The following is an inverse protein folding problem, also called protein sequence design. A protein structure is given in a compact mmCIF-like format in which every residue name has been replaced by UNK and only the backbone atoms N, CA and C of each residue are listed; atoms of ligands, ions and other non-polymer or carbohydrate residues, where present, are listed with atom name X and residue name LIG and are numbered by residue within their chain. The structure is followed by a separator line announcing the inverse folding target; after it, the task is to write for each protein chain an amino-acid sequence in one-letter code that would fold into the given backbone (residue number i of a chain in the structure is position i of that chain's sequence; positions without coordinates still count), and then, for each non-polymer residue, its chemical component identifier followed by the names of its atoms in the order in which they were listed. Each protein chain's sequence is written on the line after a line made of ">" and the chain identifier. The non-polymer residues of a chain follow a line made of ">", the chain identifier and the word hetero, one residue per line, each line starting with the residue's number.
data_IF_031296119830
#
_entry.id   IF_031296119830
#
_cell.length_a   1.000
_cell.length_b   1.000
_cell.length_c   1.000
_cell.angle_alpha   90.00
_cell.angle_beta   90.00
_cell.angle_gamma   90.00
#
_symmetry.space_group_name_H-M   'P 1'
#
loop_
_entity.id
_entity.type
_entity.pdbx_description
1 polymer ?
#
# COMPACT_ATOMS: atom_id res chain seq x y z
N UNK A 1 -2.93 21.92 -3.30
CA UNK A 1 -3.78 21.61 -4.03
C UNK A 1 -2.96 19.69 -4.17
N UNK A 2 -2.18 19.54 -3.17
CA UNK A 2 -1.31 18.78 -3.35
C UNK A 2 -2.11 17.20 -2.52
N UNK A 3 -2.38 17.39 -1.90
CA UNK A 3 -3.38 16.45 -0.54
C UNK A 3 -4.20 15.03 -1.32
N UNK A 4 -4.95 15.72 -2.30
CA UNK A 4 -5.88 14.85 -2.85
C UNK A 4 -5.17 13.66 -3.98
N UNK A 5 -4.63 13.77 -5.15
CA UNK A 5 -3.52 12.94 -5.53
C UNK A 5 -2.83 11.84 -4.95
N UNK A 6 -2.91 12.05 -4.00
CA UNK A 6 -1.26 11.24 -2.77
C UNK A 6 -2.48 10.26 -2.44
N UNK A 7 -3.60 10.56 -1.79
CA UNK A 7 -4.43 9.42 -1.28
C UNK A 7 -4.90 8.71 -2.43
N UNK A 8 -5.36 9.12 -3.82
CA UNK A 8 -5.65 8.10 -4.41
C UNK A 8 -4.76 7.35 -4.89
N UNK A 9 -3.69 7.93 -5.11
CA UNK A 9 -2.26 7.23 -5.85
C UNK A 9 -2.14 5.94 -4.70
N UNK A 10 -1.80 6.38 -3.11
CA UNK A 10 -1.86 5.43 -2.00
C UNK A 10 -2.91 4.04 -1.93
N UNK A 11 -4.22 4.50 -2.61
CA UNK A 11 -5.25 3.98 -2.26
C UNK A 11 -5.03 2.36 -3.08
N UNK A 12 -4.51 3.39 -4.71
CA UNK A 12 -4.45 2.15 -5.92
C UNK A 12 -3.73 1.16 -5.80
N UNK A 13 -2.59 2.09 -5.04
CA UNK A 13 -1.04 0.94 -4.49
C UNK A 13 -1.89 0.15 -3.22
N UNK A 14 -2.32 -0.21 -2.36
CA UNK A 14 -2.41 -0.46 -1.51
C UNK A 14 -3.31 -1.37 -1.72
N UNK A 15 -4.13 -0.96 -2.32
CA UNK A 15 -5.07 -2.62 -3.07
C UNK A 15 -4.48 -3.28 -4.00
N UNK A 16 -2.77 -3.07 -4.47
CA UNK A 16 -2.40 -4.04 -5.41
C UNK A 16 -1.50 -5.50 -4.15
N UNK A 17 -1.71 -6.42 -4.32
CA UNK A 17 -1.46 -6.94 -2.90
C UNK A 17 -0.07 -7.18 -3.17
N UNK A 18 0.41 -6.95 -4.61
CA UNK A 18 1.62 -7.00 -4.77
C UNK A 18 2.73 -6.01 -4.47
N UNK A 19 2.47 -4.78 -3.65
CA UNK A 19 2.87 -3.95 -3.00
C UNK A 19 2.82 -3.20 -1.13
N UNK A 20 3.91 -3.28 -0.88
CA UNK A 20 3.91 -3.64 1.09
C UNK A 20 3.84 -1.99 1.22
N UNK A 21 3.85 -1.93 2.46
CA UNK A 21 3.32 -0.63 2.85
C UNK A 21 4.41 0.16 2.74
N UNK A 22 5.79 -0.17 2.99
CA UNK A 22 6.91 0.29 2.66
C UNK A 22 6.98 0.51 1.02
N UNK A 23 6.93 -0.20 0.11
CA UNK A 23 6.80 0.52 -0.85
C UNK A 23 6.03 1.70 -1.99
N UNK A 24 4.97 1.35 -0.82
CA UNK A 24 3.61 2.58 -0.98
C UNK A 24 4.21 3.88 -0.42
N UNK A 25 5.00 4.07 0.87
CA UNK A 25 5.46 5.09 1.22
C UNK A 25 6.95 5.46 0.73
N UNK A 26 7.96 4.41 -0.49
CA UNK A 26 8.87 4.91 -1.31
C UNK A 26 8.15 5.38 -2.48
N UNK A 27 7.43 5.08 -3.04
CA UNK A 27 6.61 5.32 -4.28
C UNK A 27 5.72 6.81 -4.19
N UNK A 28 5.47 6.54 -3.22
CA UNK A 28 4.82 8.32 -2.91
C UNK A 28 5.79 9.32 -2.43
N UNK A 29 7.26 8.99 -2.56
CA UNK A 29 8.17 10.03 -2.17
C UNK A 29 8.11 10.23 -0.42
N UNK A 30 7.71 9.51 0.10
CA UNK A 30 7.97 9.55 1.78
C UNK A 30 9.53 9.03 2.18
N UNK A 31 10.46 9.90 2.06
CA UNK A 31 11.49 9.39 3.14
C UNK A 31 11.28 8.47 4.60
N UNK A 32 10.33 8.64 5.33
CA UNK A 32 10.22 7.99 6.45
C UNK A 32 8.49 7.26 6.83
N UNK A 33 8.51 5.98 7.05
CA UNK A 33 7.36 5.11 7.05
C UNK A 33 6.57 5.90 7.83
N UNK A 34 6.93 6.34 8.80
CA UNK A 34 5.92 7.25 10.25
C UNK A 34 5.22 8.21 9.31
N UNK A 35 5.89 9.22 8.84
CA UNK A 35 5.08 9.86 8.24
C UNK A 35 4.25 9.22 7.35
N UNK A 36 4.37 8.65 6.35
CA UNK A 36 3.37 7.91 5.61
C UNK A 36 2.60 7.31 6.90
N UNK A 37 2.08 6.64 7.71
CA UNK A 37 1.36 6.35 8.50
C UNK A 37 0.57 7.35 9.17
N UNK A 38 1.09 8.51 9.27
CA UNK A 38 0.37 9.72 10.24
C UNK A 38 -0.23 10.31 8.90
N UNK A 39 0.40 10.30 7.40
CA UNK A 39 -0.77 10.93 6.27
C UNK A 39 -1.55 9.69 6.24
N UNK A 40 -1.66 8.77 6.29
CA UNK A 40 -2.54 7.56 6.12
C UNK A 40 -3.61 7.53 6.88
N UNK A 41 -3.62 7.97 8.33
CA UNK A 41 -4.35 7.81 9.21
C UNK A 41 -5.15 9.38 9.01
N UNK A 42 -4.51 10.18 8.91
CA UNK A 42 -5.55 11.24 8.14
C UNK A 42 -6.45 10.91 6.93
N UNK A 43 -6.11 10.58 5.78
CA UNK A 43 -6.68 10.11 5.03
C UNK A 43 -7.38 9.28 4.81
N UNK A 44 -7.06 8.09 5.74
CA UNK A 44 -8.43 7.03 5.62
C UNK A 44 -8.70 6.28 6.77
N UNK A 45 -8.20 7.42 8.35
CA UNK A 45 -9.11 6.72 9.88
C UNK A 45 -7.95 6.25 10.06
N UNK A 46 -6.97 5.17 9.45
CA UNK A 46 -6.23 3.74 9.78
C UNK A 46 -5.20 3.79 9.52
N UNK A 47 -4.00 2.96 10.30
CA UNK A 47 -3.05 2.69 9.69
C UNK A 47 -3.04 1.77 8.50
N UNK A 48 -1.84 2.49 7.57
CA UNK A 48 -2.07 1.36 6.45
C UNK A 48 -1.87 0.20 5.95
N UNK A 49 -1.15 -0.59 7.00
CA UNK A 49 -0.86 -1.96 7.59
C UNK A 49 -2.32 -2.69 7.62
N UNK A 50 -3.54 -2.01 8.52
CA UNK A 50 -4.26 -2.18 8.77
C UNK A 50 -5.30 -2.18 7.54
N UNK A 51 -5.52 -1.08 7.12
CA UNK A 51 -6.58 -0.47 5.50
C UNK A 51 -5.89 -2.15 4.60
N UNK A 52 -4.68 -1.95 4.15
CA UNK A 52 -4.16 -2.95 3.60
C UNK A 52 -4.75 -4.87 3.69
N UNK A 53 -4.76 -4.57 4.68
CA UNK A 53 -5.53 -6.11 5.50
C UNK A 53 -6.49 -6.70 5.10
N UNK A 54 -7.37 -5.03 5.54
CA UNK A 54 -8.89 -5.47 5.07
C UNK A 54 -8.84 -5.18 3.68
N UNK A 55 -8.34 -4.33 2.63
CA UNK A 55 -8.45 -4.35 1.63
C UNK A 55 -7.96 -6.12 0.71
N UNK A 56 -7.08 -6.84 1.35
CA UNK A 56 -6.42 -8.32 1.36
C UNK A 56 -7.47 -8.77 1.71
N UNK A 57 -7.95 -9.21 2.64
CA UNK A 57 -9.30 -9.78 3.15
C UNK A 57 -10.30 -9.85 2.05
N UNK A 58 -10.48 -8.86 1.49
CA UNK A 58 -11.48 -8.54 0.31
C UNK A 58 -11.15 -9.40 -0.84
N UNK A 59 -10.15 -8.75 -1.17
CA UNK A 59 -9.45 -9.40 -2.43
C UNK A 59 -8.77 -10.78 -2.51
N UNK A 60 -8.69 -11.22 -1.90
CA UNK A 60 -8.24 -12.53 -1.80
C UNK A 60 -9.79 -13.86 -1.95
N UNK A 61 -10.88 -13.05 -1.03
CA UNK A 61 -12.14 -13.77 -1.48
C UNK A 61 -12.68 -13.48 -3.19
N UNK A 62 -11.82 -12.47 -3.64
CA UNK A 62 -12.31 -12.43 -5.27
C UNK A 62 -10.85 -13.19 -5.78
N UNK A 63 -9.77 -13.33 -5.23
CA UNK A 63 -8.76 -13.95 -6.17
C UNK A 63 -8.68 -15.30 -6.20
N UNK A 64 -9.02 -16.11 -4.94
CA UNK A 64 -9.16 -17.17 -4.97
C UNK A 64 -9.80 -17.98 -6.36
N UNK A 65 -10.42 -17.23 -7.39
CA UNK A 65 -10.89 -17.88 -8.39
C UNK A 65 -9.47 -17.41 -9.49
N UNK A 66 -8.82 -17.05 -10.10
CA UNK A 66 -7.13 -16.49 -10.51
C UNK A 66 -5.62 -16.91 -9.84
N UNK A 67 -4.76 -17.72 -10.23
CA UNK A 67 -3.73 -17.82 -10.34
C UNK A 67 -2.41 -16.92 -9.82
N UNK A 68 -1.63 -17.37 -8.48
CA UNK A 68 -0.83 -16.68 -7.91
C UNK A 68 0.61 -15.86 -8.79
N UNK A 69 0.27 -14.74 -9.02
CA UNK A 69 1.47 -14.13 -10.23
C UNK A 69 2.66 -13.54 -8.77
N UNK A 70 3.80 -13.95 -9.05
CA UNK A 70 4.84 -13.93 -8.09
C UNK A 70 5.81 -12.89 -8.16
N UNK A 71 6.48 -12.32 -7.45
CA UNK A 71 7.89 -12.07 -7.92
C UNK A 71 7.96 -10.34 -7.75
N UNK A 72 8.94 -10.11 -7.06
CA UNK A 72 9.89 -8.75 -6.63
C UNK A 72 10.70 -8.89 -6.11
N UNK A 73 11.75 -9.81 -6.69
CA UNK A 73 13.37 -9.78 -6.07
C UNK A 73 13.77 -8.59 -5.41
N UNK A 74 13.64 -8.12 -4.10
CA UNK A 74 14.24 -6.93 -3.50
C UNK A 74 15.60 -7.11 -3.41
N UNK A 75 16.56 -6.51 -4.78
CA UNK A 75 18.05 -6.30 -4.81
C UNK A 75 18.06 -5.98 -3.24
N UNK A 76 19.62 -6.47 -2.95
CA UNK A 76 19.97 -6.12 -1.55
C UNK A 76 20.72 -5.00 -1.61
N UNK A 77 20.95 -3.65 -1.44
CA UNK A 77 21.26 -3.03 -1.01
C UNK A 77 21.84 -2.87 0.28
N UNK A 78 23.06 -3.05 1.08
CA UNK A 78 24.23 -2.76 0.57
C UNK A 78 25.65 -2.75 1.63
#
# INVERSE_FOLDING_TARGET
>A
MAGIALRESAEALLRNPHFGVAEVSESLGYEDPANFGRACRRWFGMAPGRYRRQLLATAERAEQKAPPQHGRRRVRRG
#
